data_IF_232568711586
#
_entry.id   IF_232568711586
#
_cell.length_a   1.000
_cell.length_b   1.000
_cell.length_c   1.000
_cell.angle_alpha   90.00
_cell.angle_beta   90.00
_cell.angle_gamma   90.00
#
_symmetry.space_group_name_H-M   'P 1'
#
loop_
_entity.id
_entity.type
_entity.pdbx_description
1 polymer ?
#
# COMPACT_ATOMS: atom_id res chain seq x y z
N UNK A 1 -14.45 -9.68 11.09
CA UNK A 1 -13.39 -10.41 11.45
C UNK A 1 -12.82 -9.76 10.35
N UNK A 2 -10.70 -9.94 10.37
CA UNK A 2 -9.84 -9.76 9.32
C UNK A 2 -9.25 -10.93 9.02
N UNK A 3 -9.55 -11.12 7.72
CA UNK A 3 -9.07 -12.35 6.89
C UNK A 3 -8.15 -12.43 6.49
N UNK A 4 -6.98 -13.73 5.94
CA UNK A 4 -6.15 -12.81 5.42
C UNK A 4 -6.37 -12.80 3.70
N UNK A 5 -7.27 -12.99 3.39
CA UNK A 5 -7.47 -12.11 2.38
C UNK A 5 -7.45 -11.07 1.85
N UNK A 6 -7.82 -10.12 2.92
CA UNK A 6 -7.84 -9.00 3.12
C UNK A 6 -6.34 -8.36 3.16
N UNK A 7 -5.91 -8.71 4.17
CA UNK A 7 -4.49 -8.16 3.79
C UNK A 7 -3.79 -9.00 2.76
N UNK A 8 -4.31 -10.22 2.34
CA UNK A 8 -3.52 -9.96 0.69
C UNK A 8 -3.51 -9.56 -0.58
N UNK A 9 -5.08 -8.65 -0.16
CA UNK A 9 -5.96 -7.93 -1.33
C UNK A 9 -5.26 -6.85 -1.04
N UNK A 10 -4.67 -6.33 0.48
CA UNK A 10 -4.22 -5.00 0.41
C UNK A 10 -2.04 -4.83 0.01
N UNK A 11 -2.05 -5.70 0.32
CA UNK A 11 -0.40 -6.06 -0.31
C UNK A 11 -0.77 -6.20 -1.75
N UNK A 12 -1.75 -6.66 -2.69
CA UNK A 12 -1.48 -6.26 -3.86
C UNK A 12 -1.88 -5.32 -4.47
N UNK A 13 -2.09 -4.27 -3.94
CA UNK A 13 -2.75 -2.87 -3.85
C UNK A 13 -1.28 -2.23 -3.72
N UNK A 14 -0.86 -2.93 -2.75
CA UNK A 14 0.28 -1.81 -2.25
C UNK A 14 1.59 -1.82 -3.14
N UNK A 15 1.48 -3.63 -3.69
CA UNK A 15 2.31 -3.77 -4.84
C UNK A 15 2.43 -2.94 -6.28
N UNK A 16 0.93 -2.64 -6.32
CA UNK A 16 0.40 -2.04 -7.51
C UNK A 16 0.70 -0.25 -7.56
N UNK A 17 0.91 0.13 -6.26
CA UNK A 17 0.72 1.76 -6.11
C UNK A 17 2.46 1.97 -6.02
N UNK A 18 3.59 0.88 -5.35
CA UNK A 18 4.51 1.01 -5.49
C UNK A 18 5.45 0.95 -6.99
N UNK A 19 4.33 0.21 -8.07
CA UNK A 19 5.28 -0.02 -9.42
C UNK A 19 4.76 1.14 -10.30
N UNK A 20 3.54 1.81 -9.43
CA UNK A 20 3.32 3.12 -10.33
C UNK A 20 3.94 4.38 -9.40
N UNK A 21 4.55 4.46 -8.15
CA UNK A 21 5.08 5.30 -7.89
C UNK A 21 6.60 4.86 -8.88
N UNK A 22 7.29 3.95 -8.99
CA UNK A 22 8.64 3.95 -9.80
C UNK A 22 8.27 4.35 -10.92
N UNK A 23 7.22 4.09 -11.64
CA UNK A 23 7.41 4.33 -13.02
C UNK A 23 6.79 5.91 -13.04
N UNK A 24 6.52 6.47 -12.34
CA UNK A 24 6.50 7.74 -12.55
C UNK A 24 7.48 8.70 -12.18
N UNK A 25 8.45 8.07 -11.33
CA UNK A 25 9.99 8.68 -11.09
C UNK A 25 10.77 8.57 -11.99
N UNK A 26 10.65 7.08 -12.36
CA UNK A 26 11.30 7.12 -14.29
C UNK A 26 11.05 8.07 -14.90
N UNK A 27 9.95 8.16 -15.69
CA UNK A 27 9.25 9.30 -16.43
C UNK A 27 9.99 10.75 -15.94
N UNK A 28 10.35 10.86 -15.01
CA UNK A 28 10.25 12.44 -14.70
C UNK A 28 9.37 13.00 -14.43
N UNK A 29 7.75 12.79 -13.70
CA UNK A 29 7.34 13.55 -13.28
C UNK A 29 6.73 13.31 -11.82
N UNK A 30 7.39 14.55 -11.67
CA UNK A 30 7.23 14.68 -10.02
C UNK A 30 6.24 14.99 -9.69
N UNK A 31 5.21 15.16 -9.37
CA UNK A 31 3.72 15.17 -8.89
C UNK A 31 3.53 14.39 -8.80
N UNK A 32 3.20 14.07 -9.86
CA UNK A 32 2.83 12.35 -10.11
C UNK A 32 3.09 11.52 -9.12
N UNK A 33 4.67 11.85 -9.30
CA UNK A 33 5.33 10.49 -8.17
C UNK A 33 4.93 10.89 -6.81
N UNK A 34 4.93 12.33 -6.01
CA UNK A 34 4.83 12.37 -4.97
C UNK A 34 3.28 11.41 -4.40
N UNK A 35 2.29 12.08 -5.60
CA UNK A 35 0.98 11.45 -5.16
C UNK A 35 1.30 10.06 -5.10
N UNK A 36 1.93 9.24 -6.15
CA UNK A 36 2.21 7.65 -5.66
C UNK A 36 2.66 7.61 -4.47
N UNK A 37 3.68 8.46 -4.06
CA UNK A 37 4.39 7.88 -2.84
C UNK A 37 3.40 8.14 -1.43
N UNK A 38 2.51 9.02 -1.69
CA UNK A 38 1.43 9.33 -0.90
C UNK A 38 0.55 8.03 -0.69
N UNK A 39 -0.11 7.27 -1.46
CA UNK A 39 -0.79 6.67 -1.42
C UNK A 39 0.06 5.20 -1.18
N UNK A 40 1.07 5.24 -1.54
CA UNK A 40 1.85 4.02 -1.19
C UNK A 40 2.15 4.24 0.56
N UNK A 41 2.34 5.22 1.15
CA UNK A 41 2.41 5.79 2.37
C UNK A 41 1.20 5.20 3.21
N UNK A 42 -0.26 5.70 3.00
CA UNK A 42 -1.32 5.84 3.67
C UNK A 42 -1.58 4.01 3.19
N UNK A 43 -1.57 3.72 1.90
CA UNK A 43 -1.59 2.06 2.04
C UNK A 43 -0.79 0.58 3.14
N UNK A 44 0.52 1.32 3.12
CA UNK A 44 1.49 0.80 4.33
C UNK A 44 0.71 0.51 5.69
N UNK A 45 0.24 1.85 6.02
CA UNK A 45 -0.03 2.27 7.19
C UNK A 45 -1.45 1.62 7.76
N UNK A 46 -2.45 1.34 6.35
CA UNK A 46 -3.72 0.45 6.90
C UNK A 46 -2.93 -0.84 6.70
N UNK A 47 -2.61 -1.49 5.72
CA UNK A 47 -1.76 -3.00 6.37
C UNK A 47 -1.07 -3.15 7.87
N UNK A 48 -0.34 -2.40 8.49
CA UNK A 48 0.19 -2.45 9.77
C UNK A 48 -1.26 -2.53 10.58
N UNK A 49 -1.95 -1.73 10.22
CA UNK A 49 -3.33 -1.60 11.45
C UNK A 49 -3.96 -3.44 10.90
N UNK A 50 -4.30 -3.61 9.77
CA UNK A 50 -4.51 -4.95 9.78
C UNK A 50 -4.29 -6.07 10.38
N UNK A 51 -2.92 -6.05 9.93
CA UNK A 51 -1.67 -6.75 10.99
C UNK A 51 -1.75 -6.95 12.01
N UNK A 52 -2.00 -5.73 12.70
CA UNK A 52 -2.22 -5.34 14.03
C UNK A 52 -3.58 -6.41 14.64
N UNK A 53 -4.10 -5.79 14.24
CA UNK A 53 -5.79 -5.98 14.64
C UNK A 53 -6.08 -7.69 14.35
N UNK A 54 -5.77 -8.05 13.03
CA UNK A 54 -5.43 -9.59 12.89
C UNK A 54 -4.44 -10.32 14.22
N UNK A 55 -3.75 -10.14 14.71
CA UNK A 55 -2.63 -10.79 16.02
C UNK A 55 -3.66 -10.36 17.06
N UNK A 56 -4.37 -9.37 16.91
CA UNK A 56 -4.74 -9.02 18.47
C UNK A 56 -6.67 -10.29 18.66
N UNK A 57 -6.66 -10.81 17.47
CA UNK A 57 -7.50 -11.81 16.95
C UNK A 57 -7.67 -13.18 17.39
N UNK A 58 -5.76 -13.63 17.45
CA UNK A 58 -5.30 -14.76 17.17
C UNK A 58 -5.26 -15.00 19.10
#
# INVERSE_FOLDING_TARGET
>A
MISQEDIAALQTRIAKAEAQRDSWRVAGMQEKYLEAYSMVEALEVQLAVLQRAARLQS
#
